data_IF_624183692377
#
_entry.id   IF_624183692377
#
_cell.length_a   1.000
_cell.length_b   1.000
_cell.length_c   1.000
_cell.angle_alpha   90.00
_cell.angle_beta   90.00
_cell.angle_gamma   90.00
#
_symmetry.space_group_name_H-M   'P 1'
#
loop_
_entity.id
_entity.type
_entity.pdbx_description
1 polymer ?
#
# COMPACT_ATOMS: atom_id res chain seq x y z
N UNK A 1 1.23 11.94 -0.10
CA UNK A 1 1.93 12.52 -1.38
C UNK A 1 1.80 13.90 -1.00
N UNK A 2 2.15 15.22 -0.73
CA UNK A 2 0.92 16.33 -0.94
C UNK A 2 2.11 17.15 -1.86
N UNK A 3 1.00 17.36 -2.55
CA UNK A 3 1.13 18.72 -3.83
C UNK A 3 1.32 19.70 -2.77
N UNK A 4 2.36 20.83 -2.95
CA UNK A 4 2.94 21.94 -2.64
C UNK A 4 2.02 22.73 -3.86
N UNK A 5 0.57 23.86 -3.55
CA UNK A 5 0.48 24.33 -4.63
C UNK A 5 1.44 25.99 -4.35
N UNK A 6 2.18 25.68 -5.33
CA UNK A 6 3.45 26.91 -5.98
C UNK A 6 2.51 26.87 -7.64
N UNK A 7 1.02 27.77 -7.48
CA UNK A 7 0.62 28.36 -8.65
C UNK A 7 -0.61 29.43 -8.00
N UNK A 8 0.57 30.94 -7.99
CA UNK A 8 0.04 31.75 -7.99
C UNK A 8 -1.91 31.83 -9.47
N UNK A 9 -2.77 31.52 -8.40
CA UNK A 9 -3.54 31.99 -9.08
C UNK A 9 -4.46 33.02 -9.05
N UNK A 10 -4.22 34.23 -9.30
CA UNK A 10 -5.06 34.97 -9.45
C UNK A 10 -6.35 34.92 -9.76
N UNK A 11 -6.97 34.29 -8.62
CA UNK A 11 -8.65 34.01 -8.68
C UNK A 11 -9.08 34.54 -7.52
N UNK A 12 -10.59 35.42 -7.65
CA UNK A 12 -11.30 36.26 -6.57
C UNK A 12 -12.23 34.74 -6.17
N UNK A 13 -11.56 34.20 -5.30
CA UNK A 13 -11.41 33.12 -4.38
C UNK A 13 -11.38 34.00 -2.77
N UNK A 14 -12.46 33.41 -2.35
CA UNK A 14 -12.35 33.38 -0.68
C UNK A 14 -10.90 33.55 0.04
N UNK A 15 -9.84 34.89 0.59
CA UNK A 15 -8.79 34.97 0.66
C UNK A 15 -7.98 33.90 1.78
N UNK A 16 -8.49 32.79 2.11
CA UNK A 16 -8.49 31.71 2.55
C UNK A 16 -7.76 30.23 2.68
N UNK A 17 -7.16 30.04 3.03
CA UNK A 17 -6.25 28.71 3.33
C UNK A 17 -6.84 27.77 4.36
N UNK A 18 -6.49 26.66 3.68
CA UNK A 18 -6.43 25.19 5.01
C UNK A 18 -4.96 25.06 5.93
N UNK A 19 -5.19 24.92 7.13
CA UNK A 19 -4.23 23.99 7.54
C UNK A 19 -4.73 22.69 8.07
N UNK A 20 -3.99 21.77 7.78
CA UNK A 20 -4.01 20.35 7.64
C UNK A 20 -3.19 19.41 9.14
N UNK A 21 -3.80 19.38 9.63
CA UNK A 21 -2.90 18.61 11.31
C UNK A 21 -3.67 17.21 11.77
N UNK A 22 -2.75 16.60 12.18
CA UNK A 22 -3.33 15.71 12.76
C UNK A 22 -2.94 15.27 14.45
N UNK A 23 -3.24 14.58 15.30
CA UNK A 23 -3.44 14.88 16.76
C UNK A 23 -2.94 13.95 16.86
N UNK A 24 -1.95 13.09 17.74
CA UNK A 24 -1.37 11.73 17.89
C UNK A 24 -1.82 11.70 19.45
N UNK A 25 -2.43 10.94 19.78
CA UNK A 25 -2.33 9.91 21.55
C UNK A 25 -2.13 9.05 21.58
N UNK A 26 -0.90 8.27 22.99
CA UNK A 26 -1.21 6.96 23.52
C UNK A 26 -2.58 6.32 23.91
N UNK A 27 -3.75 6.89 23.59
CA UNK A 27 -5.31 6.28 23.86
C UNK A 27 -5.73 5.58 22.72
N UNK A 28 -5.91 4.58 22.43
CA UNK A 28 -5.94 3.75 21.36
C UNK A 28 -7.53 3.72 20.28
N UNK A 29 -8.14 4.37 21.20
CA UNK A 29 -9.75 4.68 20.41
C UNK A 29 -10.09 6.32 20.60
N UNK A 30 -9.06 7.01 21.13
CA UNK A 30 -8.99 8.54 21.26
C UNK A 30 -10.50 9.14 21.56
N UNK A 31 -10.84 8.26 22.34
CA UNK A 31 -12.70 8.93 22.35
C UNK A 31 -12.67 10.09 23.33
N UNK A 32 -11.37 10.34 24.36
CA UNK A 32 -11.47 11.33 25.41
C UNK A 32 -10.26 12.33 24.69
N UNK A 33 -9.66 11.85 24.37
CA UNK A 33 -8.76 12.86 23.51
C UNK A 33 -9.50 13.73 22.11
N UNK A 34 -10.62 12.89 21.56
CA UNK A 34 -11.56 13.93 21.26
C UNK A 34 -12.31 14.73 21.25
N UNK A 35 -12.88 14.48 22.31
CA UNK A 35 -13.71 15.59 23.44
C UNK A 35 -12.66 16.76 24.27
N UNK A 36 -11.40 16.44 24.23
CA UNK A 36 -10.84 18.01 24.94
C UNK A 36 -10.33 18.14 23.53
N UNK A 37 -10.35 17.92 22.69
CA UNK A 37 -9.64 18.59 21.17
C UNK A 37 -11.14 19.54 20.77
N UNK A 38 -12.04 18.62 20.65
CA UNK A 38 -13.63 19.55 20.19
C UNK A 38 -13.77 20.46 21.44
N UNK A 39 -13.47 20.63 22.77
CA UNK A 39 -13.62 21.58 23.68
C UNK A 39 -12.84 22.84 23.79
N UNK A 40 -11.59 22.22 23.37
CA UNK A 40 -10.04 23.41 22.73
C UNK A 40 -10.23 23.94 21.63
N UNK A 41 -10.79 23.68 20.54
CA UNK A 41 -11.07 24.20 19.18
C UNK A 41 -12.47 25.10 19.42
N UNK A 42 -13.59 24.40 20.42
CA UNK A 42 -15.01 25.43 20.96
C UNK A 42 -14.40 26.71 21.57
N UNK A 43 -14.01 26.81 22.48
CA UNK A 43 -13.37 27.54 23.34
C UNK A 43 -12.26 28.54 22.71
N UNK A 44 -12.10 27.96 21.53
CA UNK A 44 -10.89 29.24 20.75
C UNK A 44 -11.96 29.81 19.73
N UNK A 45 -12.59 29.66 19.73
CA UNK A 45 -13.90 29.78 18.54
C UNK A 45 -13.04 29.67 17.47
N UNK A 46 -12.15 28.47 16.94
CA UNK A 46 -11.87 28.18 15.79
C UNK A 46 -12.84 27.97 14.64
N UNK A 47 -12.73 28.24 13.46
CA UNK A 47 -13.55 27.49 12.58
C UNK A 47 -12.74 26.56 11.85
N UNK A 48 -13.34 25.00 12.25
CA UNK A 48 -12.32 23.91 12.05
C UNK A 48 -13.24 22.93 11.38
N UNK A 49 -12.65 21.68 10.78
CA UNK A 49 -13.29 20.95 10.75
C UNK A 49 -12.65 18.98 11.54
N UNK A 50 -13.30 18.84 12.39
CA UNK A 50 -12.19 17.42 13.42
C UNK A 50 -13.15 16.04 13.14
N UNK A 51 -12.36 15.33 12.56
CA UNK A 51 -12.36 13.86 11.89
C UNK A 51 -12.61 13.09 13.34
N UNK A 52 -13.32 12.00 13.14
CA UNK A 52 -13.17 10.66 13.97
C UNK A 52 -12.05 9.96 14.47
N UNK A 53 -12.04 9.79 15.52
CA UNK A 53 -10.61 9.05 15.38
C UNK A 53 -10.47 8.03 15.10
N UNK A 54 -9.24 7.79 14.16
CA UNK A 54 -8.66 6.81 13.65
C UNK A 54 -7.48 5.47 15.06
N UNK A 55 -8.11 4.77 15.24
CA UNK A 55 -7.39 3.34 15.87
C UNK A 55 -6.48 3.27 14.91
N UNK A 56 -4.96 3.05 15.63
CA UNK A 56 -3.79 3.18 14.76
C UNK A 56 -2.79 1.88 15.82
N UNK A 57 -3.11 0.80 16.24
CA UNK A 57 -2.77 0.31 16.80
C UNK A 57 -3.03 0.68 18.49
N UNK A 58 -1.65 0.76 18.99
CA UNK A 58 -1.57 1.29 20.33
C UNK A 58 -1.93 2.93 20.83
N UNK A 59 -2.20 3.32 19.68
CA UNK A 59 -2.39 4.58 19.12
C UNK A 59 -3.71 5.21 18.48
N UNK A 60 -4.19 6.37 18.59
CA UNK A 60 -5.53 7.03 17.83
C UNK A 60 -4.61 8.36 16.68
N UNK A 61 -4.76 8.36 15.66
CA UNK A 61 -4.64 9.50 15.36
C UNK A 61 -6.40 10.05 14.68
N UNK A 62 -5.93 11.92 15.13
CA UNK A 62 -7.25 12.24 15.14
C UNK A 62 -6.99 12.97 14.05
N UNK A 63 -7.33 13.10 12.68
CA UNK A 63 -7.28 14.60 12.02
C UNK A 63 -8.16 15.70 12.25
N UNK A 64 -7.34 16.65 12.11
CA UNK A 64 -8.28 18.04 11.97
C UNK A 64 -7.94 19.23 10.59
N UNK A 65 -8.41 19.64 10.31
CA UNK A 65 -8.50 21.10 9.45
C UNK A 65 -8.96 22.13 9.88
N UNK A 66 -8.07 23.44 10.04
CA UNK A 66 -8.60 24.80 10.19
C UNK A 66 -8.17 25.40 9.12
N UNK A 67 -9.04 26.62 9.42
CA UNK A 67 -9.08 27.68 8.42
C UNK A 67 -8.11 28.86 8.87
N UNK A 68 -7.02 29.09 7.39
CA UNK A 68 -6.39 30.14 8.23
C UNK A 68 -6.36 31.23 7.24
N UNK A 69 -5.93 32.49 7.34
CA UNK A 69 -5.67 33.80 6.44
C UNK A 69 -3.84 33.10 6.13
N UNK A 70 -3.93 34.13 4.43
CA UNK A 70 -3.02 34.33 3.48
C UNK A 70 -1.82 34.41 4.49
N UNK A 71 -1.63 35.21 5.84
CA UNK A 71 -0.50 35.08 6.55
C UNK A 71 -0.14 34.17 7.58
N UNK A 72 -1.22 33.26 7.49
CA UNK A 72 -0.96 32.00 8.67
C UNK A 72 -1.93 32.10 9.63
N UNK A 73 -2.76 32.90 10.20
CA UNK A 73 -3.40 33.43 11.17
C UNK A 73 -4.81 32.25 11.04
N UNK A 74 -5.04 31.94 12.55
CA UNK A 74 -6.27 30.99 12.44
C UNK A 74 -7.72 32.27 12.17
N UNK A 75 -8.60 31.45 11.71
CA UNK A 75 -9.70 32.34 11.23
C UNK A 75 -10.79 31.57 12.59
N UNK A 76 -11.02 32.62 13.21
CA UNK A 76 -12.32 32.25 14.15
C UNK A 76 -13.65 33.24 14.09
N UNK A 77 -14.56 32.86 14.55
CA UNK A 77 -16.02 32.79 14.30
C UNK A 77 -16.97 33.26 15.93
N UNK A 78 -17.41 34.06 16.15
CA UNK A 78 -18.09 35.23 17.03
C UNK A 78 -19.74 34.38 16.92
N UNK A 79 -20.57 34.07 17.96
CA UNK A 79 -21.63 33.87 17.99
C UNK A 79 -22.59 34.29 16.76
N UNK A 80 -22.42 35.54 16.25
CA UNK A 80 -23.13 36.22 15.04
C UNK A 80 -22.41 35.55 13.49
N UNK A 81 -21.25 35.31 13.96
CA UNK A 81 -20.66 34.72 12.44
C UNK A 81 -19.53 35.35 12.24
N UNK A 82 -19.44 36.67 12.69
CA UNK A 82 -18.48 37.77 12.11
C UNK A 82 -17.11 37.05 12.69
N UNK A 83 -15.83 37.13 11.30
CA UNK A 83 -14.76 36.74 11.69
C UNK A 83 -14.08 37.86 12.06
N UNK A 84 -12.69 36.66 13.04
CA UNK A 84 -11.95 37.37 13.51
C UNK A 84 -10.07 36.80 13.28
N UNK A 85 -8.99 37.26 13.41
CA UNK A 85 -7.93 36.24 13.14
C UNK A 85 -7.57 36.12 14.70
N UNK A 86 -6.79 35.36 14.86
CA UNK A 86 -6.37 34.41 16.20
C UNK A 86 -4.65 34.41 15.87
N UNK A 87 -4.38 33.37 16.66
CA UNK A 87 -2.67 33.17 16.82
C UNK A 87 -2.41 32.16 15.16
N UNK A 88 -1.03 32.84 15.19
CA UNK A 88 -0.64 31.66 14.07
C UNK A 88 -0.78 30.47 14.00
N UNK A 89 -0.51 29.82 13.37
CA UNK A 89 -0.77 28.49 13.01
C UNK A 89 0.18 26.90 13.78
N UNK A 90 1.00 27.42 13.66
CA UNK A 90 2.78 26.85 14.39
C UNK A 90 2.19 26.86 15.97
N UNK A 91 1.93 27.99 16.60
CA UNK A 91 1.30 28.82 17.64
C UNK A 91 0.17 27.64 18.30
N UNK A 92 -0.54 27.50 17.32
CA UNK A 92 -1.88 27.04 18.16
C UNK A 92 -1.78 25.71 17.79
N UNK A 93 -1.03 24.69 16.86
CA UNK A 93 -0.98 23.09 16.58
C UNK A 93 0.25 23.01 18.24
N UNK A 94 1.37 24.05 18.53
CA UNK A 94 1.68 23.37 19.75
C UNK A 94 0.75 23.78 21.20
N UNK A 95 -0.55 24.57 20.78
CA UNK A 95 -1.15 25.03 22.26
C UNK A 95 -2.29 23.93 22.26
N UNK A 96 -2.63 23.06 21.10
CA UNK A 96 -3.67 22.19 21.06
C UNK A 96 -2.84 21.09 21.60
N UNK A 97 -1.26 20.73 21.04
CA UNK A 97 -1.13 19.16 21.83
C UNK A 97 -0.69 19.57 23.44
N UNK A 98 -0.29 20.62 24.00
CA UNK A 98 -0.41 20.87 25.48
C UNK A 98 -1.57 20.68 25.68
N UNK A 99 -2.78 21.48 25.23
CA UNK A 99 -3.42 21.54 25.66
C UNK A 99 -4.84 20.57 26.24
N UNK A 100 -4.39 19.46 25.23
CA UNK A 100 -4.85 18.31 24.92
C UNK A 100 -3.77 16.63 24.98
N UNK A 101 -3.29 17.17 25.67
CA UNK A 101 -2.25 15.91 26.25
C UNK A 101 -1.25 15.16 24.71
N UNK A 102 -1.12 15.46 23.33
CA UNK A 102 -1.31 14.59 22.25
C UNK A 102 0.38 14.62 22.42
N UNK A 103 0.33 13.07 22.16
CA UNK A 103 1.91 13.27 21.91
C UNK A 103 2.58 13.71 20.94
N UNK A 104 2.40 14.06 19.80
CA UNK A 104 2.79 14.34 18.60
C UNK A 104 1.34 15.43 18.28
N UNK A 105 1.81 16.98 17.84
CA UNK A 105 1.03 17.57 16.73
C UNK A 105 2.14 17.53 15.17
N UNK A 106 1.57 16.55 14.08
CA UNK A 106 1.72 16.55 13.00
C UNK A 106 1.24 17.64 12.17
N UNK A 107 2.04 18.55 11.88
CA UNK A 107 1.97 19.48 11.07
C UNK A 107 2.93 19.01 9.39
N UNK A 108 2.60 18.84 8.27
CA UNK A 108 3.54 18.38 7.28
C UNK A 108 4.21 17.44 7.36
N UNK A 109 4.24 16.29 8.23
CA UNK A 109 5.24 15.57 9.00
C UNK A 109 6.37 15.85 9.92
N UNK A 110 6.14 16.78 10.32
CA UNK A 110 7.19 17.12 11.74
C UNK A 110 6.02 17.99 12.96
N UNK A 111 6.92 17.81 14.38
CA UNK A 111 5.93 17.53 15.10
C UNK A 111 5.96 19.08 15.52
N UNK A 112 4.58 20.11 15.39
CA UNK A 112 4.84 21.18 15.44
C UNK A 112 5.82 21.73 16.98
N UNK A 113 5.74 21.24 18.33
CA UNK A 113 6.45 21.59 19.00
C UNK A 113 8.24 21.31 19.03
N UNK A 114 8.26 20.43 18.38
CA UNK A 114 9.88 20.24 18.41
C UNK A 114 10.41 20.88 17.09
N UNK A 115 9.33 21.06 15.93
CA UNK A 115 10.17 21.09 14.51
C UNK A 115 10.67 19.96 14.11
N UNK A 116 10.80 18.52 14.63
CA UNK A 116 11.59 17.50 14.16
C UNK A 116 10.71 16.36 13.53
N UNK A 117 10.77 15.87 12.44
CA UNK A 117 10.68 14.69 12.08
C UNK A 117 9.81 13.50 12.58
N UNK A 118 8.46 13.47 13.08
CA UNK A 118 8.09 12.16 13.96
C UNK A 118 8.73 10.77 13.50
N UNK A 119 9.66 10.17 13.88
CA UNK A 119 9.81 9.28 14.26
C UNK A 119 9.32 7.88 15.26
N UNK A 120 8.29 7.54 15.06
CA UNK A 120 7.77 6.73 16.11
C UNK A 120 6.97 4.98 15.44
N UNK A 121 8.15 3.87 15.65
CA UNK A 121 7.63 2.57 15.09
C UNK A 121 6.58 2.29 14.74
N UNK A 122 5.10 2.92 15.93
CA UNK A 122 3.88 2.42 15.88
C UNK A 122 3.16 3.34 15.14
N UNK A 123 3.61 4.21 14.24
CA UNK A 123 2.92 5.11 13.40
C UNK A 123 3.36 4.73 12.15
N UNK A 124 4.48 4.22 11.77
CA UNK A 124 4.87 3.63 10.72
C UNK A 124 4.09 1.96 10.41
N UNK A 125 4.34 1.22 11.09
CA UNK A 125 3.41 -0.16 10.86
C UNK A 125 1.56 0.06 11.71
N UNK A 126 0.76 0.79 11.77
CA UNK A 126 -0.28 0.44 12.03
C UNK A 126 -1.19 -0.83 12.36
N UNK A 127 -1.50 -1.42 13.40
CA UNK A 127 -1.91 -2.85 13.64
C UNK A 127 -3.37 -2.69 13.64
N UNK A 128 -3.97 -3.75 13.28
CA UNK A 128 -5.87 -3.85 13.03
C UNK A 128 -5.98 -3.53 11.57
N UNK A 129 -6.95 -3.42 11.48
CA UNK A 129 -7.57 -3.25 10.30
C UNK A 129 -7.50 -4.54 9.49
N UNK A 130 -8.21 -4.43 7.85
CA UNK A 130 -8.13 -5.42 6.75
C UNK A 130 -7.80 -4.92 5.58
N UNK A 131 -7.28 -5.51 4.50
CA UNK A 131 -6.75 -5.33 3.45
C UNK A 131 -6.74 -6.25 2.38
N UNK A 132 -7.75 -6.20 1.32
CA UNK A 132 -7.73 -7.23 0.40
C UNK A 132 -7.35 -6.78 -0.88
N UNK A 133 -6.56 -7.99 -1.54
CA UNK A 133 -6.27 -7.57 -2.84
C UNK A 133 -6.98 -8.40 -3.79
N UNK A 134 -6.94 -8.20 -4.95
CA UNK A 134 -7.60 -8.21 -6.03
C UNK A 134 -6.80 -8.20 -7.58
N UNK A 135 -7.13 -9.10 -8.00
CA UNK A 135 -6.30 -9.71 -9.47
C UNK A 135 -6.69 -10.84 -10.08
N UNK A 136 -5.35 -11.11 -10.61
CA UNK A 136 -5.09 -12.51 -11.15
C UNK A 136 -3.55 -12.74 -10.79
N UNK A 137 -3.54 -13.54 -9.08
CA UNK A 137 -2.38 -14.01 -8.86
C UNK A 137 -2.26 -15.54 -8.40
N UNK A 138 -1.37 -15.86 -8.10
CA UNK A 138 -1.70 -17.44 -7.49
C UNK A 138 -1.70 -17.53 -5.58
N UNK A 139 -1.70 -18.18 -5.07
CA UNK A 139 -1.47 -18.67 -3.86
C UNK A 139 -0.23 -18.37 -3.39
N UNK A 140 0.78 -19.03 -4.62
CA UNK A 140 2.04 -18.64 -4.28
C UNK A 140 3.17 -17.68 -4.17
N UNK A 141 2.12 -16.47 -4.86
CA UNK A 141 2.22 -15.21 -4.55
C UNK A 141 2.35 -14.50 -3.37
N UNK A 142 0.74 -14.91 -3.03
CA UNK A 142 0.50 -14.55 -1.75
C UNK A 142 1.23 -15.11 -0.77
N UNK A 143 2.14 -16.14 -0.67
CA UNK A 143 2.76 -16.62 0.35
C UNK A 143 4.24 -15.95 0.56
N UNK A 144 4.55 -15.32 -0.88
CA UNK A 144 5.73 -14.55 -0.83
C UNK A 144 4.88 -13.00 -0.14
N UNK A 145 4.27 -12.28 -0.17
CA UNK A 145 3.80 -11.41 0.21
C UNK A 145 3.75 -11.44 1.60
N UNK A 146 2.55 -12.73 2.52
CA UNK A 146 2.72 -13.05 3.64
C UNK A 146 4.48 -13.53 4.41
N UNK A 147 5.57 -13.74 3.15
CA UNK A 147 6.53 -14.12 4.32
C UNK A 147 7.62 -12.91 4.20
N UNK A 148 7.51 -12.00 3.41
CA UNK A 148 8.24 -10.63 3.58
C UNK A 148 7.36 -10.22 4.49
N UNK A 149 6.25 -9.42 4.58
CA UNK A 149 5.77 -8.89 5.38
C UNK A 149 5.90 -9.24 6.61
N UNK A 150 5.75 -10.89 7.19
CA UNK A 150 5.23 -11.51 8.39
C UNK A 150 3.90 -11.50 8.67
N UNK A 151 2.86 -11.41 7.40
CA UNK A 151 1.17 -11.27 8.11
C UNK A 151 0.56 -12.39 7.69
N UNK A 152 -0.57 -12.56 8.57
CA UNK A 152 -1.17 -13.40 7.64
C UNK A 152 -2.12 -13.14 6.65
N UNK A 153 -2.31 -14.40 5.84
CA UNK A 153 -3.39 -13.76 4.81
C UNK A 153 -4.42 -14.75 4.61
N UNK A 154 -5.71 -14.66 3.74
CA UNK A 154 -6.31 -16.02 3.59
C UNK A 154 -6.63 -16.04 1.89
N UNK A 155 -6.36 -16.98 0.90
CA UNK A 155 -6.41 -16.91 -0.34
C UNK A 155 -8.07 -17.49 -0.74
N UNK A 156 -8.11 -17.70 -2.10
CA UNK A 156 -9.20 -17.76 -2.26
C UNK A 156 -9.73 -17.65 -4.12
N UNK A 157 -10.49 -18.05 -4.94
CA UNK A 157 -10.53 -17.88 -6.28
C UNK A 157 -12.03 -17.68 -6.39
N UNK A 158 -12.51 -16.67 -7.09
CA UNK A 158 -13.78 -15.92 -7.39
C UNK A 158 -14.15 -16.41 -8.52
N UNK A 159 -15.37 -15.66 -9.29
CA UNK A 159 -15.44 -16.39 -10.90
C UNK A 159 -14.85 -15.15 -11.68
N UNK A 160 -14.64 -13.94 -10.89
CA UNK A 160 -14.09 -12.37 -11.41
C UNK A 160 -12.08 -12.89 -10.91
N UNK A 161 -12.01 -13.20 -10.14
CA UNK A 161 -10.47 -13.51 -10.22
C UNK A 161 -9.90 -14.13 -8.83
N UNK A 162 -9.16 -14.08 -8.37
CA UNK A 162 -7.88 -14.43 -7.17
C UNK A 162 -8.23 -13.07 -6.37
N UNK A 163 -8.55 -13.67 -4.65
CA UNK A 163 -8.91 -12.73 -3.41
C UNK A 163 -7.67 -13.25 -2.65
N UNK A 164 -7.30 -12.16 -2.23
CA UNK A 164 -6.16 -12.66 -0.74
C UNK A 164 -6.56 -11.46 0.16
N UNK A 165 -7.14 -12.04 1.33
CA UNK A 165 -7.40 -10.43 2.03
C UNK A 165 -6.54 -11.34 3.53
N UNK A 166 -5.91 -9.94 4.24
CA UNK A 166 -4.71 -9.86 5.12
C UNK A 166 -5.78 -9.04 6.20
N UNK A 167 -5.29 -9.88 7.54
CA UNK A 167 -5.58 -9.03 8.56
C UNK A 167 -4.31 -7.83 9.44
N UNK A 168 -4.68 -6.87 8.60
CA UNK A 168 -3.72 -5.46 8.99
C UNK A 168 -3.95 -4.25 7.53
N UNK A 169 -3.39 -2.96 7.87
CA UNK A 169 -3.84 -2.33 7.26
C UNK A 169 -2.75 -2.50 6.41
N UNK A 170 -3.35 -1.69 4.79
CA UNK A 170 -1.98 -1.41 3.81
C UNK A 170 -0.89 -1.80 3.62
N UNK A 171 -0.75 -3.28 3.89
CA UNK A 171 0.63 -4.07 4.21
C UNK A 171 1.42 -3.76 2.82
N UNK A 172 2.63 -3.05 2.92
CA UNK A 172 3.71 -2.80 1.58
C UNK A 172 4.22 -4.31 1.32
N UNK A 173 3.78 -4.35 -0.27
CA UNK A 173 3.80 -5.30 -1.15
C UNK A 173 3.90 -5.46 -2.29
N UNK A 174 4.78 -6.16 -3.21
CA UNK A 174 5.25 -5.44 -4.51
C UNK A 174 4.27 -6.79 -4.90
N UNK A 175 3.68 -6.40 -5.64
CA UNK A 175 2.74 -7.53 -7.28
C UNK A 175 3.90 -7.83 -8.42
N UNK A 176 3.98 -8.99 -9.03
CA UNK A 176 4.32 -9.58 -9.35
C UNK A 176 3.46 -9.15 -11.32
N UNK A 177 4.48 -8.53 -11.75
CA UNK A 177 3.72 -7.88 -12.92
C UNK A 177 3.38 -8.86 -13.98
N UNK A 178 3.22 -10.10 -13.97
CA UNK A 178 2.11 -11.14 -14.04
C UNK A 178 0.80 -10.45 -14.16
N UNK A 179 0.84 -10.15 -12.55
CA UNK A 179 -0.43 -10.40 -12.01
C UNK A 179 -1.41 -8.82 -11.84
N UNK A 180 -0.86 -8.17 -12.71
CA UNK A 180 -1.37 -6.64 -13.47
C UNK A 180 -2.45 -6.59 -14.21
N UNK A 181 -3.79 -6.27 -14.13
CA UNK A 181 -3.73 -4.90 -13.42
C UNK A 181 -4.57 -5.87 -11.62
N UNK A 182 -3.56 -5.49 -11.21
CA UNK A 182 -4.49 -5.46 -9.27
C UNK A 182 -4.25 -4.19 -8.27
N UNK A 183 -6.02 -4.60 -7.63
CA UNK A 183 -6.21 -3.85 -6.69
C UNK A 183 -6.51 -4.13 -4.96
N UNK A 184 -5.69 -3.24 -4.28
CA UNK A 184 -5.72 -3.37 -2.99
C UNK A 184 -6.74 -2.47 -2.28
N UNK A 185 -7.54 -2.75 -1.63
CA UNK A 185 -8.73 -2.00 -0.40
C UNK A 185 -7.85 -2.65 0.41
N UNK A 186 -8.05 -1.56 1.31
CA UNK A 186 -8.04 -1.59 3.22
C UNK A 186 -8.90 0.11 3.60
N UNK A 187 -9.16 -1.20 4.62
CA UNK A 187 -10.30 -0.22 5.97
C UNK A 187 -9.40 -0.60 7.37
N UNK A 188 -9.07 0.74 7.90
CA UNK A 188 -8.34 0.98 9.37
C UNK A 188 -9.47 1.49 10.07
N UNK A 189 -10.59 1.29 11.18
CA UNK A 189 -11.56 1.82 11.91
C UNK A 189 -12.03 2.76 10.60
N UNK A 190 -12.27 4.27 11.01
CA UNK A 190 -13.42 4.83 9.93
C UNK A 190 -12.71 5.24 8.65
N UNK A 191 -11.07 4.91 8.42
CA UNK A 191 -10.50 5.47 7.58
C UNK A 191 -10.52 4.23 6.25
N UNK A 192 -10.38 4.67 5.12
CA UNK A 192 -10.50 3.47 3.60
C UNK A 192 -9.60 4.04 2.86
N UNK A 193 -8.97 3.29 2.55
CA UNK A 193 -7.95 3.28 1.03
C UNK A 193 -7.67 2.68 0.13
N UNK A 194 -7.31 3.20 -0.67
CA UNK A 194 -6.84 1.92 -2.42
C UNK A 194 -5.81 2.31 -2.64
N UNK A 195 -4.99 0.99 -3.53
CA UNK A 195 -3.76 1.26 -4.40
C UNK A 195 -4.21 0.14 -5.48
N UNK A 196 -3.58 0.43 -6.54
CA UNK A 196 -3.79 0.06 -8.24
C UNK A 196 -2.40 -0.37 -8.54
N UNK A 197 -1.99 -1.54 -9.23
CA UNK A 197 -1.26 -1.83 -9.88
C UNK A 197 -1.88 -1.93 -11.54
N UNK A 198 -1.48 -1.43 -12.44
CA UNK A 198 -2.10 -1.41 -14.02
C UNK A 198 -1.01 -1.61 -14.95
N UNK A 199 -1.46 -2.21 -15.78
CA UNK A 199 -1.19 -2.95 -16.59
C UNK A 199 0.03 -2.75 -17.34
N UNK A 200 0.04 -1.62 -17.94
CA UNK A 200 1.03 -0.19 -18.56
C UNK A 200 1.88 0.48 -17.72
N UNK A 201 2.06 -0.05 -16.58
CA UNK A 201 2.65 0.75 -15.35
C UNK A 201 4.45 0.77 -15.48
N UNK A 202 5.00 1.64 -15.46
CA UNK A 202 6.70 1.84 -15.71
C UNK A 202 6.79 0.69 -14.96
N UNK A 203 8.36 0.44 -15.46
CA UNK A 203 9.28 -0.48 -14.68
C UNK A 203 10.24 -0.08 -13.67
N UNK A 204 10.11 1.02 -13.73
CA UNK A 204 10.97 2.02 -12.55
C UNK A 204 10.30 1.64 -11.29
N UNK A 205 8.71 1.64 -11.27
CA UNK A 205 7.92 1.48 -10.12
C UNK A 205 8.19 -0.01 -9.48
N UNK A 206 9.13 -0.84 -9.78
CA UNK A 206 9.69 -1.94 -9.50
C UNK A 206 8.56 -3.27 -8.61
N UNK A 207 7.11 -2.85 -8.76
CA UNK A 207 6.22 -4.09 -8.43
C UNK A 207 5.46 -3.05 -7.23
N UNK A 208 5.85 -2.37 -7.08
CA UNK A 208 5.23 -0.92 -6.07
C UNK A 208 3.96 -0.31 -6.68
N UNK A 209 2.46 -0.22 -5.94
CA UNK A 209 1.56 0.68 -7.06
C UNK A 209 1.52 1.89 -7.79
N UNK A 210 0.83 1.86 -8.76
CA UNK A 210 0.97 3.13 -9.74
C UNK A 210 0.33 4.42 -9.04
N UNK A 211 -0.70 4.32 -8.03
CA UNK A 211 -1.76 5.19 -7.92
C UNK A 211 -2.44 5.06 -6.64
N UNK A 212 -2.49 5.58 -5.57
CA UNK A 212 -3.19 5.29 -4.00
C UNK A 212 -4.27 6.03 -3.82
N UNK A 213 -5.04 6.00 -3.33
CA UNK A 213 -5.75 7.14 -2.66
C UNK A 213 -6.13 6.46 -1.47
N UNK A 214 -6.03 7.58 -0.67
CA UNK A 214 -7.04 7.44 0.83
C UNK A 214 -7.84 8.00 0.87
N UNK A 215 -9.14 8.01 1.12
CA UNK A 215 -10.19 8.97 2.07
C UNK A 215 -9.88 9.31 3.08
N UNK A 216 -10.57 10.92 2.96
CA UNK A 216 -10.92 11.47 4.45
C UNK A 216 -11.65 11.04 4.96
N UNK A 217 -11.38 11.30 6.54
CA UNK A 217 -12.00 10.51 7.33
C UNK A 217 -12.93 11.69 7.34
N UNK A 218 -14.56 11.23 7.73
CA UNK A 218 -15.66 11.68 8.02
C UNK A 218 -15.51 12.89 9.12
N UNK A 219 -15.93 14.04 8.77
CA UNK A 219 -15.34 15.23 10.28
C UNK A 219 -16.26 16.13 10.11
N UNK A 220 -16.65 16.47 10.91
CA UNK A 220 -17.82 17.64 10.89
C UNK A 220 -17.67 19.22 11.72
N UNK A 221 -18.12 20.58 11.19
CA UNK A 221 -17.85 21.20 11.74
C UNK A 221 -17.47 21.51 13.13
N UNK A 222 -16.64 22.01 13.86
CA UNK A 222 -16.74 22.38 14.97
C UNK A 222 -17.42 23.30 15.90
N UNK A 223 -18.05 23.98 15.21
CA UNK A 223 -18.44 25.36 15.09
C UNK A 223 -19.87 24.70 14.25
N UNK A 224 -20.74 24.95 14.21
CA UNK A 224 -21.91 25.29 13.51
C UNK A 224 -22.28 26.79 13.21
N UNK A 225 -22.07 27.64 12.32
CA UNK A 225 -21.89 28.79 11.76
C UNK A 225 -23.63 28.75 11.28
N UNK A 226 -24.24 30.31 11.55
CA UNK A 226 -25.29 30.67 11.04
C UNK A 226 -25.43 30.90 9.41
N UNK A 227 -26.29 30.23 8.58
CA UNK A 227 -26.26 30.43 7.47
C UNK A 227 -26.49 31.86 6.62
N UNK A 228 -25.52 32.05 5.59
CA UNK A 228 -25.56 33.40 5.35
C UNK A 228 -24.53 34.23 6.18
N UNK A 229 -24.01 34.02 7.12
CA UNK A 229 -22.62 34.67 7.72
C UNK A 229 -21.70 34.26 6.60
N UNK A 230 -20.20 35.03 6.88
CA UNK A 230 -19.18 34.74 6.75
C UNK A 230 -18.83 33.25 7.52
N UNK A 231 -18.65 33.58 8.67
CA UNK A 231 -18.32 31.70 9.39
C UNK A 231 -18.82 31.38 8.35
N UNK A 232 -20.48 30.56 8.05
CA UNK A 232 -20.57 29.57 7.22
C UNK A 232 -20.16 29.67 6.08
N UNK A 233 -19.19 30.80 4.84
CA UNK A 233 -18.62 30.90 3.66
C UNK A 233 -17.36 30.01 4.12
N UNK A 234 -16.56 30.01 5.26
CA UNK A 234 -15.34 28.96 5.90
C UNK A 234 -15.79 27.99 5.92
N UNK A 235 -16.35 27.62 6.24
CA UNK A 235 -17.11 26.31 6.53
C UNK A 235 -17.53 25.48 5.22
N UNK A 236 -18.62 25.80 4.79
CA UNK A 236 -18.62 25.41 3.11
C UNK A 236 -17.39 25.14 2.62
N UNK A 237 -16.31 26.18 2.70
CA UNK A 237 -15.26 26.06 1.62
C UNK A 237 -14.27 24.91 2.33
N UNK A 238 -14.19 24.93 3.88
CA UNK A 238 -13.22 23.72 4.78
C UNK A 238 -14.02 22.49 3.89
N UNK A 239 -15.64 21.78 4.11
CA UNK A 239 -16.28 21.25 3.25
C UNK A 239 -15.70 20.88 2.57
N UNK A 240 -16.21 21.75 1.63
CA UNK A 240 -15.94 21.12 0.07
C UNK A 240 -14.21 21.07 -0.33
N UNK A 241 -13.17 21.65 0.37
CA UNK A 241 -11.96 21.30 0.28
C UNK A 241 -11.44 19.64 0.76
N UNK A 242 -11.88 19.74 2.15
CA UNK A 242 -11.95 18.37 2.64
C UNK A 242 -12.51 17.22 1.91
N UNK A 243 -13.35 17.23 0.79
CA UNK A 243 -13.92 15.82 0.17
C UNK A 243 -13.53 16.10 -1.23
N UNK A 244 -12.91 17.16 -1.44
CA UNK A 244 -12.31 17.06 -2.77
C UNK A 244 -11.51 15.85 -2.99
N UNK A 245 -11.30 15.18 -4.09
CA UNK A 245 -10.12 14.69 -4.58
C UNK A 245 -8.85 15.24 -5.19
N UNK A 246 -7.69 14.80 -4.85
CA UNK A 246 -6.52 14.83 -5.74
C UNK A 246 -6.43 15.14 -6.95
N UNK A 247 -6.96 16.08 -7.55
CA UNK A 247 -7.38 15.52 -9.20
C UNK A 247 -6.24 15.92 -9.85
N UNK A 248 -4.88 16.08 -9.47
CA UNK A 248 -3.70 16.35 -10.26
C UNK A 248 -2.94 15.22 -10.25
N UNK A 249 -3.05 14.51 -9.03
CA UNK A 249 -2.81 12.54 -8.75
C UNK A 249 -3.53 11.62 -9.60
N UNK A 250 -5.07 12.40 -10.08
CA UNK A 250 -6.15 11.21 -10.79
C UNK A 250 -5.76 11.84 -12.60
N UNK A 251 -4.85 12.75 -12.66
CA UNK A 251 -4.89 13.46 -13.54
C UNK A 251 -3.66 12.58 -14.81
N UNK A 252 -2.79 12.03 -13.45
CA UNK A 252 -1.71 11.19 -13.65
C UNK A 252 -1.89 9.99 -14.58
N UNK A 253 -2.96 9.56 -13.81
CA UNK A 253 -3.53 8.09 -14.55
C UNK A 253 -3.46 7.82 -16.51
N UNK A 254 -3.74 8.91 -16.68
CA UNK A 254 -3.26 8.86 -18.44
C UNK A 254 -2.33 8.38 -18.64
N UNK A 255 -1.19 8.31 -17.91
CA UNK A 255 0.01 8.08 -17.97
C UNK A 255 -0.12 6.09 -18.15
N UNK A 256 -0.89 5.50 -17.44
CA UNK A 256 -1.01 4.27 -17.26
C UNK A 256 -2.09 3.99 -18.70
N UNK A 257 -2.41 5.00 -19.04
CA UNK A 257 -3.23 4.16 -20.57
C UNK A 257 -4.67 4.59 -19.87
N UNK A 258 -5.23 5.03 -19.01
CA UNK A 258 -6.51 4.94 -18.36
C UNK A 258 -7.18 6.10 -19.27
N UNK A 259 -8.20 5.93 -19.42
CA UNK A 259 -9.60 6.84 -20.59
C UNK A 259 -9.56 8.39 -19.85
N UNK A 260 -9.91 9.29 -20.68
CA UNK A 260 -10.98 10.25 -20.30
C UNK A 260 -12.17 10.44 -19.22
N UNK A 261 -12.35 9.66 -19.90
CA UNK A 261 -14.23 8.86 -19.53
C UNK A 261 -13.79 8.13 -18.14
N UNK A 262 -13.02 7.36 -18.03
CA UNK A 262 -12.65 6.80 -16.49
C UNK A 262 -12.52 7.84 -15.47
N UNK A 263 -11.30 8.37 -15.89
CA UNK A 263 -11.00 9.92 -14.99
C UNK A 263 -11.65 10.56 -14.09
N UNK A 264 -13.16 10.58 -15.63
CA UNK A 264 -14.02 11.51 -15.27
C UNK A 264 -15.07 10.93 -13.91
N UNK A 265 -15.27 9.68 -13.88
CA UNK A 265 -15.50 8.69 -13.26
C UNK A 265 -15.09 8.78 -12.00
N UNK A 266 -13.60 8.66 -12.05
CA UNK A 266 -12.82 8.53 -10.69
C UNK A 266 -12.80 9.92 -10.15
N UNK A 267 -12.80 10.87 -10.59
CA UNK A 267 -12.75 12.45 -10.04
C UNK A 267 -13.94 12.66 -9.37
N UNK A 268 -15.61 11.50 -9.50
CA UNK A 268 -16.57 11.93 -8.82
C UNK A 268 -16.84 10.59 -7.45
N UNK A 269 -16.20 9.77 -8.09
CA UNK A 269 -16.08 8.55 -7.03
C UNK A 269 -14.83 8.82 -6.11
N UNK A 270 -13.92 9.17 -6.31
CA UNK A 270 -12.54 9.60 -5.08
C UNK A 270 -12.95 11.14 -4.50
N UNK A 271 -14.17 11.87 -4.28
CA UNK A 271 -14.61 12.86 -3.74
C UNK A 271 -15.60 12.26 -2.33
N UNK A 272 -15.25 13.05 -1.57
CA UNK A 272 -15.95 12.93 -0.15
C UNK A 272 -15.61 11.61 0.97
N UNK A 273 -16.02 11.54 1.91
CA UNK A 273 -15.68 10.65 2.86
C UNK A 273 -16.01 8.92 2.46
N UNK A 274 -14.86 8.14 2.41
CA UNK A 274 -14.75 7.14 2.44
C UNK A 274 -15.79 6.12 2.87
N UNK A 275 -16.19 4.88 2.19
CA UNK A 275 -17.13 4.13 2.33
C UNK A 275 -17.03 3.10 1.36
N UNK A 276 -17.75 1.78 1.49
CA UNK A 276 -17.75 0.86 0.77
C UNK A 276 -18.10 1.15 0.00
N UNK A 277 -19.26 1.81 -0.31
CA UNK A 277 -19.87 1.97 -1.36
C UNK A 277 -19.16 2.69 -2.28
N UNK A 278 -18.34 4.07 -1.61
CA UNK A 278 -17.58 4.57 -2.43
C UNK A 278 -16.44 3.20 -3.14
N UNK A 279 -15.95 2.52 -2.30
CA UNK A 279 -15.00 1.64 -2.92
C UNK A 279 -15.60 0.47 -4.05
N UNK A 280 -16.77 0.34 -3.75
CA UNK A 280 -17.83 -0.39 -4.66
C UNK A 280 -18.14 0.16 -6.42
N UNK A 281 -17.98 1.74 -6.10
CA UNK A 281 -18.27 2.32 -7.15
C UNK A 281 -16.76 2.26 -8.43
N UNK A 282 -15.58 2.73 -7.37
CA UNK A 282 -14.21 2.27 -8.07
C UNK A 282 -14.23 1.00 -8.57
N UNK A 283 -14.49 -0.03 -7.61
CA UNK A 283 -14.13 -1.57 -8.38
C UNK A 283 -15.17 -1.11 -9.75
N UNK A 284 -16.52 -1.20 -9.66
CA UNK A 284 -17.32 -1.32 -10.98
C UNK A 284 -16.79 -0.12 -11.62
N UNK A 285 -16.26 0.92 -11.65
CA UNK A 285 -15.23 2.25 -12.75
C UNK A 285 -14.00 0.99 -13.55
N UNK A 286 -13.43 0.28 -12.81
CA UNK A 286 -12.20 -0.32 -13.03
C UNK A 286 -13.13 -1.96 -14.21
N UNK A 287 -14.46 -2.47 -13.59
CA UNK A 287 -14.99 -3.36 -14.30
C UNK A 287 -14.66 -4.55 -13.15
N UNK A 288 -14.68 -4.28 -11.87
CA UNK A 288 -14.37 -5.29 -11.26
C UNK A 288 -15.78 -5.66 -10.60
N UNK A 289 -15.62 -6.96 -9.84
CA UNK A 289 -16.62 -7.19 -9.20
C UNK A 289 -17.27 -6.04 -7.69
N UNK A 290 -18.29 -5.37 -7.82
CA UNK A 290 -18.24 -4.35 -6.72
C UNK A 290 -18.24 -5.41 -5.07
N UNK A 291 -19.34 -6.32 -4.92
CA UNK A 291 -19.43 -7.32 -3.92
C UNK A 291 -18.35 -7.75 -3.38
N UNK A 292 -16.83 -7.67 -4.00
CA UNK A 292 -15.78 -7.77 -3.51
C UNK A 292 -15.05 -6.22 -2.44
N UNK A 293 -15.86 -5.59 -2.76
CA UNK A 293 -15.63 -4.63 -1.35
C UNK A 293 -16.20 -4.97 0.14
N UNK A 294 -17.42 -5.90 -0.21
CA UNK A 294 -17.48 -6.27 1.16
C UNK A 294 -16.93 -7.22 2.28
N UNK A 295 -15.72 -7.71 1.65
CA UNK A 295 -14.44 -7.95 2.55
C UNK A 295 -13.78 -7.43 3.13
N UNK A 296 -13.58 -6.18 2.88
CA UNK A 296 -13.29 -5.43 4.15
C UNK A 296 -14.15 -4.72 5.32
N UNK A 297 -15.49 -5.24 5.27
CA UNK A 297 -15.78 -4.59 6.16
C UNK A 297 -16.40 -5.98 7.11
N UNK A 298 -16.75 -7.74 6.30
CA UNK A 298 -17.89 -8.37 6.99
C UNK A 298 -16.82 -9.69 7.52
N UNK A 299 -15.78 -9.45 7.67
CA UNK A 299 -14.56 -10.47 7.88
C UNK A 299 -14.79 -11.84 7.53
N UNK A 300 -16.19 -11.98 7.43
CA UNK A 300 -16.45 -13.50 6.45
C UNK A 300 -16.40 -13.76 5.09
N UNK A 301 -15.08 -14.65 5.35
CA UNK A 301 -14.61 -15.27 4.35
C UNK A 301 -15.28 -16.40 3.78
N UNK A 302 -15.44 -16.61 2.70
CA UNK A 302 -16.52 -17.91 2.34
C UNK A 302 -15.87 -18.95 2.70
N UNK A 303 -16.69 -19.74 2.58
CA UNK A 303 -15.77 -21.28 2.98
C UNK A 303 -14.97 -21.87 2.11
N UNK A 304 -14.52 -20.94 1.12
CA UNK A 304 -13.28 -22.13 -0.01
C UNK A 304 -12.18 -21.17 0.25
N UNK A 305 -12.36 -19.75 1.33
CA UNK A 305 -11.10 -19.44 1.64
C UNK A 305 -10.17 -20.58 2.60
N UNK A 306 -8.79 -20.48 2.45
CA UNK A 306 -7.76 -20.73 2.50
C UNK A 306 -6.66 -19.95 3.43
N UNK A 307 -6.51 -20.35 4.92
CA UNK A 307 -5.02 -19.33 5.23
C UNK A 307 -4.54 -20.21 3.86
N UNK A 308 -2.92 -18.91 3.91
CA UNK A 308 -1.61 -18.87 3.61
C UNK A 308 -0.73 -19.02 4.60
N UNK A 309 -0.11 -20.45 4.46
CA UNK A 309 1.24 -20.80 5.79
C UNK A 309 2.05 -19.82 5.52
N UNK A 310 2.08 -18.80 6.62
CA UNK A 310 3.46 -17.68 6.66
C UNK A 310 4.94 -18.64 6.65
N UNK A 311 4.87 -18.38 5.73
CA UNK A 311 6.32 -19.19 5.43
C UNK A 311 8.13 -17.57 5.67
N UNK A 312 8.74 -18.20 6.43
CA UNK A 312 10.37 -17.27 6.37
C UNK A 312 10.24 -16.65 4.57
N UNK A 313 10.81 -15.75 4.86
CA UNK A 313 11.01 -15.53 3.05
C UNK A 313 11.89 -17.00 1.99
N UNK A 314 12.82 -17.52 2.50
CA UNK A 314 13.13 -18.02 1.80
C UNK A 314 12.56 -19.17 1.26
N UNK A 315 11.47 -19.60 2.51
CA UNK A 315 10.55 -20.97 2.77
C UNK A 315 9.40 -20.48 1.71
N UNK A 316 9.29 -19.19 1.74
CA UNK A 316 8.43 -18.53 0.44
C UNK A 316 8.60 -18.77 -0.90
N UNK A 317 9.57 -17.89 -0.61
CA UNK A 317 10.38 -17.84 -2.39
C UNK A 317 10.86 -19.53 -2.43
N UNK A 318 10.81 -20.65 -2.15
CA UNK A 318 11.33 -22.10 -2.31
C UNK A 318 9.71 -22.21 -2.43
N UNK A 319 8.44 -21.98 -1.99
CA UNK A 319 7.37 -22.84 -2.46
C UNK A 319 7.27 -22.33 -3.53
N UNK A 320 7.05 -20.69 -3.63
CA UNK A 320 6.62 -20.37 -5.31
C UNK A 320 7.67 -21.18 -6.53
N UNK A 321 8.47 -21.12 -6.45
CA UNK A 321 9.75 -21.79 -7.31
C UNK A 321 9.00 -23.34 -7.45
N UNK A 322 8.34 -23.82 -6.48
CA UNK A 322 8.04 -25.49 -6.59
C UNK A 322 6.50 -25.16 -7.32
N UNK A 323 6.24 -24.19 -7.08
CA UNK A 323 4.47 -24.45 -7.86
C UNK A 323 4.80 -23.57 -9.35
N UNK A 324 5.49 -22.81 -9.88
CA UNK A 324 5.79 -22.60 -10.85
C UNK A 324 6.51 -23.62 -11.65
N UNK A 325 7.56 -24.39 -11.09
CA UNK A 325 7.84 -26.20 -11.23
C UNK A 325 6.86 -26.67 -11.97
N UNK A 326 5.57 -26.87 -11.07
CA UNK A 326 4.02 -27.77 -11.07
C UNK A 326 3.91 -27.37 -12.87
N UNK A 327 3.85 -26.07 -12.54
CA UNK A 327 2.71 -25.85 -13.87
C UNK A 327 3.98 -25.31 -15.13
N UNK A 328 5.17 -25.54 -15.15
CA UNK A 328 5.78 -25.57 -15.76
C UNK A 328 5.81 -26.33 -17.50
N UNK A 329 5.79 -25.98 -18.64
CA UNK A 329 5.58 -26.80 -19.57
C UNK A 329 6.48 -26.66 -20.64
N UNK A 330 6.85 -27.33 -21.58
CA UNK A 330 7.74 -27.12 -22.59
C UNK A 330 8.99 -26.68 -22.22
N UNK A 331 9.58 -25.51 -23.12
CA UNK A 331 10.96 -24.90 -23.08
C UNK A 331 11.09 -24.38 -21.90
N UNK A 332 9.98 -24.15 -20.96
CA UNK A 332 10.11 -22.91 -19.42
C UNK A 332 10.77 -24.15 -18.73
N UNK A 333 9.67 -25.55 -18.80
CA UNK A 333 10.35 -26.77 -18.27
C UNK A 333 11.83 -27.15 -18.22
N UNK A 334 12.09 -26.95 -19.21
CA UNK A 334 13.73 -27.12 -19.68
C UNK A 334 14.82 -26.34 -18.92
N UNK A 335 14.32 -25.54 -18.83
CA UNK A 335 15.24 -24.13 -18.29
C UNK A 335 14.87 -23.84 -16.38
N UNK A 336 14.10 -24.31 -16.06
CA UNK A 336 13.92 -24.26 -14.59
C UNK A 336 13.92 -26.05 -14.47
N UNK A 337 15.48 -25.68 -13.78
CA UNK A 337 15.94 -27.26 -13.12
C UNK A 337 15.07 -27.99 -11.70
N UNK A 338 14.19 -26.95 -10.77
CA UNK A 338 13.59 -27.69 -9.96
C UNK A 338 12.24 -28.77 -10.88
N UNK A 339 11.40 -27.71 -11.70
CA UNK A 339 10.46 -28.83 -12.83
C UNK A 339 11.22 -30.18 -13.14
N UNK A 340 12.09 -30.26 -13.03
CA UNK A 340 12.87 -31.83 -13.44
C UNK A 340 12.87 -32.73 -12.79
N UNK A 341 12.19 -33.77 -13.10
CA UNK A 341 11.81 -35.29 -12.22
C UNK A 341 13.43 -35.19 -11.96
N UNK A 342 13.54 -35.91 -10.30
CA UNK A 342 14.92 -36.32 -10.04
C UNK A 342 15.63 -36.98 -10.58
N UNK A 343 15.68 -37.91 -11.49
CA UNK A 343 15.91 -38.76 -12.21
C UNK A 343 17.10 -38.00 -13.59
N UNK A 344 15.99 -37.12 -14.03
CA UNK A 344 16.48 -36.44 -15.19
C UNK A 344 17.13 -35.11 -14.83
N UNK A 345 17.60 -34.78 -13.62
CA UNK A 345 18.54 -33.68 -13.08
C UNK A 345 20.16 -34.81 -12.79
N UNK A 346 19.86 -35.95 -12.12
CA UNK A 346 20.56 -36.80 -12.43
C UNK A 346 21.53 -37.25 -13.86
N UNK A 347 20.72 -37.54 -14.56
CA UNK A 347 21.14 -37.82 -16.03
C UNK A 347 22.07 -36.69 -16.28
N UNK A 348 20.94 -35.31 -16.30
CA UNK A 348 21.71 -34.09 -17.02
C UNK A 348 23.24 -33.55 -16.08
N UNK A 349 23.25 -33.75 -14.80
CA UNK A 349 24.36 -33.28 -13.74
C UNK A 349 25.20 -34.59 -14.46
N UNK A 350 25.09 -36.18 -14.83
CA UNK A 350 26.55 -36.49 -15.21
C UNK A 350 26.35 -36.28 -16.97
N UNK A 351 25.67 -36.17 -17.77
CA UNK A 351 25.69 -35.42 -19.14
C UNK A 351 26.74 -34.32 -18.93
N UNK A 352 26.31 -33.46 -18.11
CA UNK A 352 27.01 -32.23 -17.65
C UNK A 352 28.60 -32.16 -17.22
N UNK A 353 28.74 -33.28 -16.28
CA UNK A 353 30.37 -33.72 -16.03
C UNK A 353 30.91 -34.46 -17.17
N UNK A 354 30.21 -35.24 -17.70
CA UNK A 354 31.38 -36.12 -18.83
C UNK A 354 31.18 -35.15 -20.03
N UNK A 355 30.67 -33.76 -19.98
CA UNK A 355 30.68 -33.09 -20.96
C UNK A 355 32.26 -32.42 -20.91
N UNK A 356 32.00 -31.38 -19.24
CA UNK A 356 33.12 -30.85 -19.09
C UNK A 356 34.41 -31.32 -18.94
N UNK A 357 33.98 -32.72 -18.57
CA UNK A 357 35.58 -33.89 -18.54
C UNK A 357 36.06 -33.74 -19.98
N UNK A 358 35.19 -34.06 -20.95
CA UNK A 358 35.63 -34.24 -22.50
C UNK A 358 36.10 -32.60 -22.99
N UNK A 359 35.50 -32.07 -22.89
CA UNK A 359 36.09 -30.62 -23.18
C UNK A 359 37.24 -30.25 -22.65
N UNK A 360 37.65 -30.78 -21.13
CA UNK A 360 39.78 -30.76 -20.71
C UNK A 360 40.10 -31.56 -21.32
N UNK A 361 39.75 -33.22 -21.64
CA UNK A 361 40.28 -34.21 -22.39
C UNK A 361 40.79 -33.96 -23.98
N UNK A 362 39.29 -34.22 -24.22
CA UNK A 362 39.80 -33.81 -26.15
C UNK A 362 39.73 -32.56 -26.82
N UNK A 363 40.59 -31.62 -25.41
CA UNK A 363 40.94 -30.12 -26.21
C UNK A 363 42.22 -30.27 -26.98
N UNK A 364 42.78 -30.41 -28.14
CA UNK A 364 44.12 -29.93 -28.54
C UNK A 364 44.31 -28.87 -28.12
N UNK A 365 45.17 -28.58 -26.94
CA UNK A 365 46.01 -27.49 -26.42
C UNK A 365 46.96 -26.81 -27.38
N UNK A 366 47.07 -27.08 -28.19
CA UNK A 366 48.32 -27.11 -29.08
C UNK A 366 47.45 -26.07 -30.65
N UNK A 367 46.23 -26.45 -30.77
CA UNK A 367 45.58 -25.69 -31.75
C UNK A 367 44.03 -25.11 -31.73
N UNK A 368 44.25 -24.87 -30.06
CA UNK A 368 42.59 -24.03 -29.81
C UNK A 368 42.72 -22.73 -30.09
N UNK A 369 41.66 -22.43 -30.71
CA UNK A 369 41.43 -20.70 -31.33
C UNK A 369 40.80 -20.12 -29.97
N UNK A 370 40.64 -20.77 -28.98
CA UNK A 370 40.29 -19.79 -27.21
C UNK A 370 41.70 -19.89 -26.25
N UNK A 371 41.91 -19.38 -25.48
CA UNK A 371 42.50 -19.52 -24.13
C UNK A 371 42.25 -20.75 -23.43
N UNK A 372 43.67 -21.04 -23.13
CA UNK A 372 43.62 -21.96 -21.83
C UNK A 372 42.62 -21.93 -21.15
N UNK A 373 42.01 -20.07 -19.91
CA UNK A 373 41.88 -19.55 -19.23
C UNK A 373 40.51 -20.01 -19.64
N UNK A 374 40.04 -20.01 -20.54
CA UNK A 374 38.21 -19.93 -21.08
C UNK A 374 37.81 -21.43 -21.04
N UNK A 375 38.23 -22.25 -21.74
CA UNK A 375 38.28 -23.74 -21.53
C UNK A 375 38.49 -24.22 -20.31
N UNK A 376 39.14 -23.83 -19.25
CA UNK A 376 39.07 -24.01 -17.88
C UNK A 376 37.89 -23.48 -17.16
N UNK A 377 37.68 -22.22 -17.49
CA UNK A 377 36.41 -21.77 -16.61
C UNK A 377 35.04 -21.90 -17.27
N UNK A 378 34.80 -22.34 -17.97
CA UNK A 378 33.44 -22.98 -18.75
C UNK A 378 33.71 -24.39 -18.21
N UNK A 379 35.05 -25.37 -18.04
CA UNK A 379 34.85 -26.80 -18.30
C UNK A 379 34.32 -26.41 -16.19
N UNK A 380 35.12 -25.57 -15.20
CA UNK A 380 34.58 -25.07 -13.92
C UNK A 380 33.26 -24.95 -13.54
N UNK A 381 32.74 -24.21 -14.48
CA UNK A 381 31.43 -23.71 -14.27
C UNK A 381 30.30 -24.83 -14.97
N UNK A 382 30.68 -25.41 -15.80
CA UNK A 382 29.95 -26.83 -15.97
C UNK A 382 29.97 -27.53 -15.07
N UNK A 383 30.82 -28.10 -14.38
CA UNK A 383 31.32 -28.91 -13.69
C UNK A 383 30.75 -28.43 -12.06
N UNK A 384 30.71 -27.76 -11.50
CA UNK A 384 29.99 -26.76 -10.24
C UNK A 384 28.43 -27.42 -10.53
N UNK A 385 27.66 -26.99 -11.98
CA UNK A 385 26.31 -27.22 -12.19
C UNK A 385 26.19 -28.69 -12.55
N UNK A 386 27.15 -29.01 -12.53
CA UNK A 386 26.94 -30.65 -12.94
C UNK A 386 26.79 -31.19 -11.43
N UNK A 387 27.88 -31.23 -10.48
CA UNK A 387 27.88 -31.40 -9.12
C UNK A 387 26.48 -31.23 -8.32
N UNK A 388 26.10 -30.10 -8.76
CA UNK A 388 24.66 -29.11 -7.87
C UNK A 388 23.27 -29.69 -8.42
N UNK A 389 23.40 -30.34 -9.88
CA UNK A 389 22.52 -31.22 -10.45
C UNK A 389 22.26 -32.50 -9.95
N UNK A 390 23.84 -33.35 -9.60
CA UNK A 390 23.75 -34.65 -9.08
C UNK A 390 23.20 -34.87 -7.43
N UNK A 391 23.67 -33.23 -7.14
CA UNK A 391 23.21 -33.60 -5.43
C UNK A 391 22.37 -33.05 -5.21
N UNK A 392 20.93 -32.07 -5.53
CA UNK A 392 20.19 -31.69 -5.45
C UNK A 392 19.06 -33.05 -6.21
N UNK A 393 19.69 -33.67 -7.25
CA UNK A 393 18.77 -34.90 -8.04
C UNK A 393 18.87 -36.05 -6.61
N UNK A 394 19.72 -36.42 -6.24
CA UNK A 394 20.47 -37.08 -5.19
C UNK A 394 19.58 -37.06 -4.07
N UNK A 395 19.68 -35.76 -3.54
CA UNK A 395 18.56 -35.41 -2.23
C UNK A 395 17.48 -35.43 -2.27
N UNK A 396 16.96 -35.01 -3.54
CA UNK A 396 15.42 -35.52 -4.02
C UNK A 396 14.90 -36.94 -3.79
N UNK A 397 15.61 -37.66 -5.03
CA UNK A 397 15.33 -39.15 -4.91
C UNK A 397 15.23 -39.89 -3.43
N UNK A 398 16.38 -39.15 -2.75
CA UNK A 398 16.82 -40.01 -1.25
C UNK A 398 14.95 -39.47 -0.44
N UNK A 399 14.52 -38.38 -0.68
CA UNK A 399 13.48 -38.04 0.47
C UNK A 399 12.37 -38.55 -0.52
N UNK A 400 12.04 -39.21 -1.79
CA UNK A 400 10.93 -39.14 -2.35
C UNK A 400 10.88 -40.69 -1.82
N UNK A 401 11.70 -41.70 -1.88
CA UNK A 401 12.27 -42.73 -0.95
C UNK A 401 11.98 -42.91 0.52
N UNK A 402 11.97 -42.22 1.13
CA UNK A 402 11.73 -42.11 2.71
C UNK A 402 10.52 -41.67 2.95
N UNK A 403 9.47 -41.30 1.74
CA UNK A 403 8.06 -40.56 2.40
C UNK A 403 7.31 -41.86 1.63
N UNK A 404 7.63 -42.95 0.98
CA UNK A 404 6.95 -44.48 0.76
C UNK A 404 7.27 -45.42 1.41
N UNK A 405 8.07 -45.32 2.57
CA UNK A 405 8.16 -46.77 4.00
C UNK A 405 7.52 -45.68 5.01
#
# INVERSE_FOLDING_TARGET
MASSPTGDVEGDGPGWLIASMALIFDEPLGLEAHRRILATLRARQSISLLATPVPWGELSVIELVIAVNPEGFIVMADEEGNLSNGQQIEGFAIALKRGTGAKYADLDGVDAESGETITDKALEYPTGGISVLLGSFKESEVALFAGESGTSWSYFTTEHGDVAVHDGYMPEIMVSRSSFPAIMLSRLGPRFSMVFWFQDQNKKLRGHPGFGHGWSVAAEPVLEALPGTPAAEVNDFLTDQWAAPDLDSIAELTQYGISAEIIGALEQALAGSGSVQKLREVLEIFGTDPSQADYVEEGSLPATARPVEQRGLGGAIAHSMRAEAKDATGVRKFFNVIAWRPGSQILWGFLQAVIAVALVVLTDWDQTRLPFWVIVVVAALWGVDALTNLWVGGWRLARARQSRD
#
